data_IF_268057281496
#
_entry.id   IF_268057281496
#
_cell.length_a   1.000
_cell.length_b   1.000
_cell.length_c   1.000
_cell.angle_alpha   90.00
_cell.angle_beta   90.00
_cell.angle_gamma   90.00
#
_symmetry.space_group_name_H-M   'P 1'
#
loop_
_entity.id
_entity.type
_entity.pdbx_description
1 polymer ?
#
# COMPACT_ATOMS: atom_id res chain seq x y z
N UNK A 1 53.11 -29.76 50.83
CA UNK A 1 52.88 -28.22 50.63
C UNK A 1 52.03 -27.58 49.25
N UNK A 2 51.27 -27.16 48.87
CA UNK A 2 50.82 -26.34 47.64
C UNK A 2 51.31 -26.55 46.14
N UNK A 3 50.67 -26.90 45.03
CA UNK A 3 49.11 -25.65 44.89
C UNK A 3 48.32 -26.36 43.53
N UNK A 4 47.38 -26.49 44.04
CA UNK A 4 46.30 -27.38 42.79
C UNK A 4 46.04 -25.85 41.81
N UNK A 5 46.36 -25.95 41.04
CA UNK A 5 45.86 -24.96 39.76
C UNK A 5 44.27 -25.40 39.42
N UNK A 6 43.48 -24.59 39.82
CA UNK A 6 42.10 -24.33 39.61
C UNK A 6 42.12 -23.81 38.09
N UNK A 7 41.85 -24.08 36.84
CA UNK A 7 41.34 -23.24 35.37
C UNK A 7 40.25 -22.73 35.68
N UNK A 8 39.75 -21.63 35.76
CA UNK A 8 38.43 -21.33 35.80
C UNK A 8 37.74 -21.02 34.55
N UNK A 9 36.54 -21.57 34.59
CA UNK A 9 36.03 -22.28 33.59
C UNK A 9 35.41 -20.55 32.82
N UNK A 10 35.42 -20.22 31.65
CA UNK A 10 34.48 -19.36 30.80
C UNK A 10 33.77 -19.34 30.45
N UNK A 11 32.58 -18.89 30.86
CA UNK A 11 31.18 -19.07 30.69
C UNK A 11 30.83 -18.65 29.09
N UNK A 12 30.82 -18.84 28.36
CA UNK A 12 30.78 -18.04 27.09
C UNK A 12 29.06 -17.94 26.91
N UNK A 13 28.50 -16.92 27.40
CA UNK A 13 27.40 -16.91 26.94
C UNK A 13 27.00 -17.05 25.62
N UNK A 14 26.19 -17.61 25.06
CA UNK A 14 26.06 -17.72 23.43
C UNK A 14 24.43 -16.67 23.76
N UNK A 15 24.87 -15.15 23.18
CA UNK A 15 23.33 -14.82 22.67
C UNK A 15 23.25 -15.37 21.95
N UNK A 16 21.81 -16.31 21.78
CA UNK A 16 21.49 -16.89 21.15
C UNK A 16 20.59 -15.42 20.28
N UNK A 17 20.63 -14.35 19.68
CA UNK A 17 19.91 -13.88 18.90
C UNK A 17 19.42 -14.46 17.97
N UNK A 18 17.94 -14.97 18.18
CA UNK A 18 16.92 -15.50 17.79
C UNK A 18 16.61 -14.30 16.46
N UNK A 19 17.36 -15.11 15.18
CA UNK A 19 16.47 -14.54 13.73
C UNK A 19 15.66 -14.86 14.13
N UNK A 20 14.76 -13.95 13.80
CA UNK A 20 13.42 -13.14 14.20
C UNK A 20 12.61 -13.30 12.47
N UNK A 21 12.37 -14.77 12.15
CA UNK A 21 11.29 -14.71 11.23
C UNK A 21 11.21 -14.28 10.51
N UNK A 22 12.11 -14.69 9.12
CA UNK A 22 11.71 -14.10 7.42
C UNK A 22 10.26 -14.63 7.27
N UNK A 23 9.09 -13.26 7.61
CA UNK A 23 8.01 -13.19 6.93
C UNK A 23 8.74 -13.87 5.21
N UNK A 24 8.07 -14.88 4.61
CA UNK A 24 7.81 -15.31 3.85
C UNK A 24 6.63 -14.58 2.82
N UNK A 25 7.94 -13.08 2.44
CA UNK A 25 7.17 -12.22 1.17
C UNK A 25 6.68 -13.24 0.33
N UNK A 26 5.54 -12.86 -0.10
CA UNK A 26 4.71 -13.73 -1.07
C UNK A 26 5.44 -12.66 -2.84
N UNK A 27 5.30 -13.58 -3.97
CA UNK A 27 5.52 -13.60 -5.13
C UNK A 27 4.91 -12.01 -5.30
N UNK A 28 5.50 -11.22 -6.02
CA UNK A 28 5.09 -10.12 -6.14
C UNK A 28 3.94 -10.33 -7.61
N UNK A 29 2.90 -9.63 -7.69
CA UNK A 29 2.49 -9.64 -8.52
C UNK A 29 2.23 -8.37 -9.71
N UNK A 30 2.57 -8.54 -11.06
CA UNK A 30 2.74 -7.33 -11.88
C UNK A 30 0.83 -6.59 -11.99
N UNK A 31 1.58 -4.95 -12.25
CA UNK A 31 0.47 -4.26 -12.16
C UNK A 31 -0.64 -4.78 -13.20
N UNK A 32 -2.45 -4.62 -12.83
CA UNK A 32 -3.02 -4.76 -13.79
C UNK A 32 -4.03 -3.83 -14.04
N UNK A 33 -4.49 -3.45 -15.13
CA UNK A 33 -5.21 -2.01 -15.42
C UNK A 33 -6.88 -2.99 -15.70
N UNK A 34 -7.42 -2.45 -15.14
CA UNK A 34 -9.19 -3.13 -15.22
C UNK A 34 -9.92 -1.70 -15.46
N UNK A 35 -10.97 -2.58 -16.16
CA UNK A 35 -12.20 -1.32 -16.39
C UNK A 35 -12.95 -1.07 -15.91
N UNK A 36 -13.23 -2.18 -14.47
CA UNK A 36 -14.35 -1.75 -13.36
C UNK A 36 -13.32 -2.56 -12.32
N UNK A 37 -13.92 -2.26 -11.09
CA UNK A 37 -13.96 -2.45 -9.33
C UNK A 37 -15.13 -3.03 -8.68
N UNK A 38 -15.38 -4.12 -8.44
CA UNK A 38 -16.69 -4.34 -7.64
C UNK A 38 -15.77 -4.00 -6.50
N UNK A 39 -16.30 -3.00 -5.35
CA UNK A 39 -15.76 -2.65 -3.68
C UNK A 39 -16.27 -3.41 -2.64
N UNK A 40 -15.45 -4.35 -2.08
CA UNK A 40 -15.44 -4.91 -0.87
C UNK A 40 -16.11 -4.38 0.39
N UNK A 41 -16.35 -4.84 1.37
CA UNK A 41 -17.63 -4.54 2.59
C UNK A 41 -16.17 -3.52 3.35
N UNK A 42 -14.35 -4.15 3.20
CA UNK A 42 -13.56 -3.44 4.08
C UNK A 42 -13.18 -2.50 2.74
N UNK A 43 -13.49 -2.57 1.69
CA UNK A 43 -12.56 -1.53 0.51
C UNK A 43 -12.80 0.26 0.98
N UNK A 44 -11.77 0.72 1.13
CA UNK A 44 -11.89 2.20 1.39
C UNK A 44 -11.78 2.43 0.11
N UNK A 45 -12.45 3.63 0.05
CA UNK A 45 -12.20 4.94 -1.31
C UNK A 45 -11.60 6.10 -0.58
N UNK A 46 -11.21 6.50 -0.90
CA UNK A 46 -10.52 8.41 -0.65
C UNK A 46 -10.28 9.49 -2.09
N UNK A 47 -10.85 10.24 -2.33
CA UNK A 47 -10.35 11.13 -3.29
C UNK A 47 -9.52 11.72 -2.69
N UNK A 48 -8.00 11.51 -3.77
CA UNK A 48 -6.76 12.29 -2.81
C UNK A 48 -6.59 13.77 -3.74
N UNK A 49 -6.53 15.02 -3.29
CA UNK A 49 -6.36 15.84 -4.36
C UNK A 49 -5.24 16.39 -4.61
N UNK A 50 -4.76 17.21 -5.48
CA UNK A 50 -3.32 17.23 -6.43
C UNK A 50 -3.16 18.43 -5.46
N UNK A 51 -1.89 18.30 -4.54
CA UNK A 51 -0.98 19.20 -3.60
C UNK A 51 -1.14 20.40 -4.33
N UNK A 52 -1.04 21.00 -3.31
CA UNK A 52 -1.59 22.73 -3.04
C UNK A 52 0.10 23.22 -3.27
N UNK A 53 0.55 23.55 -4.24
CA UNK A 53 1.45 24.77 -4.46
C UNK A 53 1.83 25.88 -3.23
N UNK A 54 0.42 26.16 -2.81
CA UNK A 54 0.61 27.10 -1.84
C UNK A 54 1.01 26.77 -0.22
N UNK A 55 -0.18 25.67 -0.22
CA UNK A 55 -0.40 25.29 0.88
C UNK A 55 0.66 24.12 1.42
N UNK A 56 1.04 23.76 0.38
CA UNK A 56 2.03 22.37 0.51
C UNK A 56 1.46 20.80 0.82
N UNK A 57 0.27 21.31 1.39
CA UNK A 57 -0.51 19.85 1.27
C UNK A 57 -1.25 19.94 0.61
N UNK A 58 -1.89 18.37 0.76
CA UNK A 58 -2.59 17.36 -0.02
C UNK A 58 -4.21 16.91 0.81
N UNK A 59 -5.02 17.05 -0.22
CA UNK A 59 -6.50 16.82 0.87
C UNK A 59 -6.97 15.70 0.35
N UNK A 60 -7.30 14.54 1.31
CA UNK A 60 -7.61 13.47 1.54
C UNK A 60 -9.33 13.70 2.07
N UNK A 61 -10.03 13.23 0.90
CA UNK A 61 -11.43 12.93 1.08
C UNK A 61 -11.97 11.45 1.65
N UNK A 62 -12.14 10.69 2.61
CA UNK A 62 -12.92 9.61 2.69
C UNK A 62 -14.23 9.51 1.26
N UNK A 63 -14.47 8.87 0.49
CA UNK A 63 -15.57 8.25 0.08
C UNK A 63 -16.35 6.93 0.73
N UNK A 64 -17.98 7.31 0.62
CA UNK A 64 -19.04 6.12 1.35
C UNK A 64 -19.87 5.83 0.21
N UNK A 65 -20.71 4.82 0.36
CA UNK A 65 -21.75 4.70 -0.34
C UNK A 65 -21.38 4.24 -2.10
N UNK A 66 -20.37 3.90 -2.55
CA UNK A 66 -19.39 3.02 -3.56
C UNK A 66 -19.52 1.76 -3.16
N UNK A 67 -20.18 1.20 -4.80
CA UNK A 67 -20.04 -0.39 -4.53
C UNK A 67 -19.54 -0.93 -5.96
N UNK A 68 -19.24 -0.08 -6.78
CA UNK A 68 -18.32 -0.29 -8.36
C UNK A 68 -17.95 1.01 -8.32
N UNK A 69 -16.61 0.64 -8.81
CA UNK A 69 -15.98 1.81 -9.50
C UNK A 69 -15.93 1.64 -11.26
N UNK A 70 -16.51 2.54 -11.97
CA UNK A 70 -15.84 1.70 -13.48
C UNK A 70 -15.23 2.81 -14.22
N UNK A 71 -14.38 2.42 -15.25
CA UNK A 71 -13.78 3.58 -16.35
C UNK A 71 -14.85 4.17 -16.86
N UNK A 72 -15.26 5.35 -17.17
CA UNK A 72 -16.86 6.54 -17.57
C UNK A 72 -17.41 6.98 -16.70
N UNK A 73 -16.97 6.64 -15.36
CA UNK A 73 -17.47 6.96 -13.86
C UNK A 73 -17.10 8.79 -13.38
N UNK A 74 -18.00 9.65 -13.01
CA UNK A 74 -17.45 10.56 -12.78
C UNK A 74 -17.74 11.14 -11.09
N UNK A 75 -16.50 10.31 -10.16
CA UNK A 75 -16.70 11.11 -9.02
C UNK A 75 -16.53 11.26 -8.10
N UNK A 76 -16.79 12.49 -7.29
CA UNK A 76 -15.99 13.55 -6.39
C UNK A 76 -15.58 14.60 -7.32
N UNK A 77 -15.66 14.38 -8.45
CA UNK A 77 -15.01 15.72 -9.39
C UNK A 77 -13.56 14.95 -9.91
N UNK A 78 -13.37 14.04 -9.93
CA UNK A 78 -12.66 12.71 -10.86
C UNK A 78 -13.36 12.05 -11.78
N UNK A 79 -13.15 12.54 -13.14
CA UNK A 79 -13.13 11.48 -14.22
C UNK A 79 -12.19 10.36 -14.18
N UNK A 80 -13.03 9.18 -14.40
CA UNK A 80 -12.13 7.74 -14.02
C UNK A 80 -11.84 7.26 -15.42
N UNK A 81 -10.74 7.88 -16.20
CA UNK A 81 -10.29 7.17 -17.62
C UNK A 81 -10.01 6.08 -17.73
N UNK A 82 -9.04 5.64 -16.39
CA UNK A 82 -8.01 4.28 -16.25
C UNK A 82 -8.15 4.23 -14.83
N UNK A 83 -7.89 2.39 -14.71
CA UNK A 83 -7.68 2.30 -13.87
C UNK A 83 -6.45 1.25 -13.06
N UNK A 84 -5.76 1.18 -12.29
CA UNK A 84 -4.06 0.34 -11.93
C UNK A 84 -4.58 0.20 -11.00
N UNK A 85 -4.20 -1.39 -10.54
CA UNK A 85 -4.07 -1.80 -9.55
C UNK A 85 -2.84 -2.56 -9.55
N UNK A 86 -2.12 -2.31 -7.99
CA UNK A 86 -0.86 -2.68 -7.36
C UNK A 86 -1.29 -3.89 -6.60
N UNK A 87 -0.45 -4.86 -6.28
CA UNK A 87 -0.25 -6.18 -5.57
C UNK A 87 0.24 -5.56 -4.27
N UNK A 88 -0.12 -5.99 -3.23
CA UNK A 88 0.35 -6.15 -1.81
C UNK A 88 1.15 -7.31 -1.10
N UNK A 89 2.60 -7.47 -1.87
CA UNK A 89 2.87 -9.34 -1.27
C UNK A 89 3.20 -9.07 0.41
N UNK A 90 2.93 -7.75 0.53
CA UNK A 90 3.14 -7.68 2.20
C UNK A 90 2.46 -7.44 2.95
N UNK A 91 2.37 -7.12 4.44
CA UNK A 91 1.28 -6.03 4.86
C UNK A 91 1.36 -4.52 4.39
N UNK A 92 0.33 -3.95 4.47
CA UNK A 92 0.62 -2.70 4.12
C UNK A 92 0.79 -1.29 4.83
N UNK A 93 1.41 -0.38 5.01
CA UNK A 93 1.30 0.64 6.17
C UNK A 93 0.97 1.68 5.26
N UNK A 94 0.87 2.38 6.47
CA UNK A 94 0.21 4.00 5.36
C UNK A 94 -0.29 4.79 6.40
N UNK A 95 0.54 6.01 6.68
CA UNK A 95 0.03 7.27 7.20
C UNK A 95 0.41 6.66 9.36
N UNK A 96 1.14 5.41 9.56
CA UNK A 96 1.21 4.90 10.68
C UNK A 96 0.64 3.84 11.19
N UNK A 97 -0.52 3.62 10.35
CA UNK A 97 -1.53 2.17 10.34
C UNK A 97 -0.77 1.56 9.54
N UNK A 98 -0.77 0.08 10.45
CA UNK A 98 -0.76 -1.06 9.54
C UNK A 98 -1.41 -1.59 9.08
N UNK A 99 -2.27 -1.96 8.04
CA UNK A 99 -3.15 -2.73 7.52
C UNK A 99 -2.59 -4.36 6.73
N UNK A 100 -3.32 -5.55 7.53
CA UNK A 100 -3.13 -6.98 7.13
C UNK A 100 -3.95 -6.88 5.62
N UNK A 101 -3.46 -6.48 4.62
CA UNK A 101 -3.58 -6.38 3.39
C UNK A 101 -2.96 -7.06 2.45
N UNK A 102 -1.81 -8.01 2.69
CA UNK A 102 -1.01 -8.71 1.86
C UNK A 102 -2.48 -9.36 1.68
N UNK A 103 -1.64 -10.06 0.35
CA UNK A 103 -2.75 -10.65 -1.08
C UNK A 103 -3.74 -10.16 -1.52
N UNK A 104 -3.61 -8.87 -0.79
CA UNK A 104 -5.00 -7.84 -1.74
C UNK A 104 -4.18 -6.85 -2.10
N UNK A 105 -4.59 -6.58 -3.05
CA UNK A 105 -4.61 -5.00 -4.37
C UNK A 105 -4.79 -3.72 -3.59
N UNK A 106 -4.15 -2.44 -4.37
CA UNK A 106 -4.48 -1.57 -3.93
C UNK A 106 -4.70 -1.00 -5.47
N UNK A 107 -5.85 0.26 -5.43
CA UNK A 107 -6.09 0.63 -7.30
C UNK A 107 -6.07 2.36 -7.05
N UNK A 108 -5.62 2.58 -8.24
CA UNK A 108 -5.40 4.05 -8.34
C UNK A 108 -6.63 4.63 -9.54
N UNK A 109 -7.18 4.86 -9.49
CA UNK A 109 -8.54 5.34 -10.63
C UNK A 109 -8.13 7.07 -11.11
N UNK A 110 -7.89 7.75 -12.18
CA UNK A 110 -8.15 9.00 -12.57
C UNK A 110 -8.11 9.31 -14.04
N UNK A 111 -8.27 10.17 -14.18
CA UNK A 111 -8.57 10.83 -15.84
C UNK A 111 -7.99 9.99 -17.18
N UNK A 112 -6.36 9.66 -17.38
CA UNK A 112 -5.88 9.02 -17.80
C UNK A 112 -4.75 8.02 -17.12
N UNK A 113 -4.26 7.29 -18.54
CA UNK A 113 -2.91 5.72 -17.80
C UNK A 113 -2.11 7.05 -17.35
N UNK A 114 -1.73 8.19 -18.38
CA UNK A 114 -0.44 9.21 -18.05
C UNK A 114 -0.78 9.47 -16.45
N UNK A 115 -2.25 10.29 -16.12
CA UNK A 115 -2.02 11.14 -15.15
C UNK A 115 -1.81 9.77 -14.12
N UNK A 116 -2.64 8.48 -13.61
CA UNK A 116 -2.57 7.48 -13.18
C UNK A 116 -1.10 7.10 -12.22
N UNK A 117 -0.39 6.91 -14.01
CA UNK A 117 1.33 6.71 -13.32
C UNK A 117 1.99 7.40 -12.86
N UNK A 118 1.60 8.83 -12.95
CA UNK A 118 2.26 9.86 -12.91
C UNK A 118 2.02 10.80 -11.82
N UNK A 119 0.61 10.13 -11.11
CA UNK A 119 -0.13 11.14 -9.82
C UNK A 119 0.71 11.34 -8.79
N UNK A 120 1.62 10.39 -7.99
CA UNK A 120 2.77 10.47 -7.43
C UNK A 120 3.96 11.00 -7.48
N UNK A 121 4.55 12.09 -7.49
CA UNK A 121 6.23 12.00 -7.51
C UNK A 121 6.96 11.34 -7.01
N UNK A 122 8.59 11.20 -6.43
CA UNK A 122 9.13 10.49 -5.68
C UNK A 122 9.43 11.31 -4.81
N UNK A 123 9.02 12.46 -4.44
CA UNK A 123 9.02 13.46 -3.43
C UNK A 123 7.64 13.14 -2.47
N UNK A 124 6.61 12.86 -3.18
CA UNK A 124 5.05 12.54 -2.64
C UNK A 124 4.15 13.38 -3.04
N UNK A 125 4.75 14.48 -3.53
CA UNK A 125 3.83 15.28 -4.32
C UNK A 125 2.55 14.88 -5.18
N UNK A 126 1.60 14.76 -5.10
CA UNK A 126 0.27 14.69 -5.98
C UNK A 126 0.36 15.67 -7.15
N UNK A 127 0.38 15.19 -8.62
CA UNK A 127 0.30 15.77 -9.67
C UNK A 127 -1.42 16.25 -10.01
N UNK A 128 -1.82 15.14 -9.90
CA UNK A 128 -3.50 15.16 -9.94
C UNK A 128 -3.97 14.77 -8.84
N UNK A 129 -5.50 14.77 -9.10
CA UNK A 129 -6.57 14.39 -8.54
C UNK A 129 -7.16 12.81 -8.88
N UNK A 130 -6.89 11.98 -7.87
CA UNK A 130 -7.11 10.68 -8.16
C UNK A 130 -8.21 9.97 -6.95
N UNK A 131 -8.59 8.95 -7.16
CA UNK A 131 -9.24 7.80 -6.03
C UNK A 131 -8.25 7.00 -5.97
N UNK A 132 -7.84 7.26 -5.01
CA UNK A 132 -7.35 5.56 -4.13
C UNK A 132 -7.99 4.56 -3.32
N UNK A 133 -8.11 3.65 -4.07
CA UNK A 133 -9.00 2.50 -3.45
C UNK A 133 -8.29 1.19 -3.02
N UNK A 134 -8.57 1.01 -1.56
CA UNK A 134 -7.60 -0.22 -0.58
C UNK A 134 -8.11 -0.76 0.51
N UNK A 135 -8.23 -1.90 0.23
CA UNK A 135 -7.99 -2.80 0.22
C UNK A 135 -8.60 -3.63 -1.34
N UNK A 136 -8.86 -4.29 -1.98
CA UNK A 136 -9.57 -4.79 -3.00
C UNK A 136 -8.95 -6.37 -3.37
N UNK A 137 -9.44 -7.33 -4.15
CA UNK A 137 -9.54 -8.02 -4.50
C UNK A 137 -10.53 -8.31 -6.18
N UNK A 138 -9.51 -8.60 -6.80
CA UNK A 138 -9.50 -8.74 -8.21
C UNK A 138 -10.25 -9.75 -8.66
N UNK A 139 -10.78 -9.98 -9.03
CA UNK A 139 -11.79 -11.64 -9.20
C UNK A 139 -10.73 -12.04 -10.30
N UNK A 140 -10.67 -13.45 -10.27
CA UNK A 140 -9.85 -14.30 -11.39
C UNK A 140 -10.65 -13.74 -12.84
N UNK A 141 -9.97 -12.99 -13.73
CA UNK A 141 -10.27 -12.91 -14.99
C UNK A 141 -10.03 -13.89 -15.96
#
# INVERSE_FOLDING_TARGET
MLRRIIPLAITIVVSACDDQSKSSDLSDKPDKWVNSLALQSDSKVKHVGKSSVILGSTTVTPLSGLTVIAVGDDIDGVHVGAIKCTYFPKDASYSGEQFMWRDRWGCMAGRSRDEVENAVQEDGTKLYDYLHIAPVTLAAQ
#
